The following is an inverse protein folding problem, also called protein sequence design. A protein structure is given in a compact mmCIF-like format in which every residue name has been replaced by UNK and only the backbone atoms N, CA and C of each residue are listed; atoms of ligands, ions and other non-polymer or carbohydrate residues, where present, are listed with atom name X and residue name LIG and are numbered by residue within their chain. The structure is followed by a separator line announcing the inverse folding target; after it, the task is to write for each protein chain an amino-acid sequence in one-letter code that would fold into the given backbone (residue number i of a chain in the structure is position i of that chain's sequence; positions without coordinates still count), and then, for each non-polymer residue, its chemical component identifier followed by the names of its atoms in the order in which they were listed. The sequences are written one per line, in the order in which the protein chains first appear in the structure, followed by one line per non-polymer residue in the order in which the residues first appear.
data_IF_732217492029
#
_entry.id   IF_732217492029
#
_cell.length_a   1.000
_cell.length_b   1.000
_cell.length_c   1.000
_cell.angle_alpha   90.00
_cell.angle_beta   90.00
_cell.angle_gamma   90.00
#
_symmetry.space_group_name_H-M   'P 1'
#
loop_
_entity.id
_entity.type
_entity.pdbx_description
1 polymer ?
#
# COMPACT_ATOMS: atom_id res chain seq x y z
N UNK A 1 -46.89 80.04 -54.64
CA UNK A 1 -46.54 79.03 -53.70
C UNK A 1 -46.75 77.85 -54.33
N UNK A 2 -47.45 77.15 -55.35
CA UNK A 2 -47.62 75.67 -55.18
C UNK A 2 -45.96 75.23 -55.83
N UNK A 3 -45.28 76.01 -56.74
CA UNK A 3 -43.82 75.22 -56.55
C UNK A 3 -42.79 75.23 -55.16
N UNK A 4 -42.85 76.23 -54.35
CA UNK A 4 -42.35 76.30 -53.21
C UNK A 4 -42.48 74.97 -52.16
N UNK A 5 -43.89 74.51 -52.46
CA UNK A 5 -43.95 73.58 -51.29
C UNK A 5 -43.72 72.00 -52.25
N UNK A 6 -44.07 71.61 -53.38
CA UNK A 6 -43.11 70.54 -54.14
C UNK A 6 -41.52 70.10 -53.77
N UNK A 7 -41.12 71.54 -54.04
CA UNK A 7 -39.34 71.18 -53.51
C UNK A 7 -39.16 71.40 -52.11
N UNK A 8 -39.88 71.69 -51.28
CA UNK A 8 -39.81 71.03 -50.18
C UNK A 8 -40.37 69.92 -49.40
N UNK A 9 -41.22 69.27 -50.26
CA UNK A 9 -41.52 67.80 -49.91
C UNK A 9 -40.29 66.66 -50.32
N UNK A 10 -40.01 67.10 -51.83
CA UNK A 10 -38.46 66.38 -52.38
C UNK A 10 -37.56 66.41 -51.63
N UNK A 11 -37.11 67.37 -50.82
CA UNK A 11 -35.93 67.71 -50.16
C UNK A 11 -35.75 66.73 -48.61
N UNK A 12 -37.27 66.67 -48.20
CA UNK A 12 -37.49 66.24 -46.90
C UNK A 12 -37.59 64.45 -47.22
N UNK A 13 -37.90 64.06 -48.53
CA UNK A 13 -38.38 62.31 -49.22
C UNK A 13 -36.15 62.51 -49.49
N UNK A 14 -35.98 63.13 -49.81
CA UNK A 14 -34.36 62.73 -50.25
C UNK A 14 -33.54 62.46 -49.06
N UNK A 15 -33.88 63.53 -47.76
CA UNK A 15 -33.33 63.29 -46.55
C UNK A 15 -33.40 61.76 -45.60
N UNK A 16 -34.71 61.84 -45.67
CA UNK A 16 -35.42 60.13 -45.05
C UNK A 16 -34.82 58.97 -45.83
N UNK A 17 -34.69 59.09 -47.67
CA UNK A 17 -34.18 58.09 -48.15
C UNK A 17 -32.73 57.82 -47.86
N UNK A 18 -32.01 58.98 -47.71
CA UNK A 18 -30.29 58.68 -47.11
C UNK A 18 -30.58 58.40 -45.80
N UNK A 19 -30.96 58.73 -45.24
CA UNK A 19 -31.33 58.41 -43.39
C UNK A 19 -32.00 56.82 -43.50
N UNK A 20 -32.41 56.25 -44.46
CA UNK A 20 -32.51 54.89 -44.76
C UNK A 20 -31.36 54.25 -44.62
N UNK A 21 -31.10 54.87 -45.85
CA UNK A 21 -29.58 53.94 -46.56
C UNK A 21 -28.43 54.02 -45.75
N UNK A 22 -28.17 55.13 -44.51
CA UNK A 22 -27.58 55.15 -43.74
C UNK A 22 -27.66 53.77 -42.92
N UNK A 23 -28.51 53.91 -41.90
CA UNK A 23 -29.19 52.89 -41.17
C UNK A 23 -28.81 51.39 -41.68
N UNK A 24 -29.42 51.38 -43.02
CA UNK A 24 -29.49 49.92 -43.89
C UNK A 24 -27.85 49.34 -43.78
N UNK A 25 -26.73 50.79 -44.62
CA UNK A 25 -25.13 50.36 -44.19
C UNK A 25 -24.96 49.79 -42.67
N UNK A 26 -25.24 50.41 -42.04
CA UNK A 26 -24.93 50.29 -40.84
C UNK A 26 -25.14 49.40 -40.14
N UNK A 27 -26.52 48.92 -40.49
CA UNK A 27 -27.35 47.54 -39.99
C UNK A 27 -26.48 46.48 -41.03
N UNK A 28 -25.82 46.52 -42.03
CA UNK A 28 -25.47 45.59 -42.84
C UNK A 28 -23.64 44.91 -42.44
N UNK A 29 -23.24 46.48 -41.92
CA UNK A 29 -21.73 46.35 -41.30
C UNK A 29 -21.78 45.61 -40.26
N UNK A 30 -22.71 45.62 -39.16
CA UNK A 30 -23.14 45.24 -37.49
C UNK A 30 -23.18 43.23 -38.08
N UNK A 31 -23.91 43.30 -38.78
CA UNK A 31 -24.50 41.95 -39.02
C UNK A 31 -23.33 41.27 -40.43
N UNK A 32 -21.94 41.96 -40.55
CA UNK A 32 -20.79 41.32 -40.83
C UNK A 32 -19.90 40.88 -39.83
N UNK A 33 -19.96 42.04 -38.92
CA UNK A 33 -19.50 42.00 -37.80
C UNK A 33 -19.67 40.67 -36.93
N UNK A 34 -20.82 40.59 -36.97
CA UNK A 34 -21.25 39.75 -35.82
C UNK A 34 -21.31 38.04 -36.64
N UNK A 35 -21.62 37.94 -37.63
CA UNK A 35 -20.70 37.11 -38.70
C UNK A 35 -19.25 36.31 -38.25
N UNK A 36 -18.64 38.20 -38.61
CA UNK A 36 -17.17 37.57 -38.58
C UNK A 36 -16.48 36.82 -36.97
N UNK A 37 -17.49 37.48 -35.96
CA UNK A 37 -17.07 37.51 -34.59
C UNK A 37 -17.50 35.74 -34.35
N UNK A 38 -18.64 35.54 -34.73
CA UNK A 38 -19.36 34.14 -34.67
C UNK A 38 -18.60 33.09 -35.39
N UNK A 39 -17.73 33.42 -36.44
CA UNK A 39 -16.91 32.67 -37.22
C UNK A 39 -15.27 32.02 -36.48
N UNK A 40 -15.38 33.30 -35.62
CA UNK A 40 -13.55 33.49 -34.92
C UNK A 40 -13.95 32.73 -34.01
N UNK A 41 -14.70 32.57 -33.17
CA UNK A 41 -15.46 32.25 -32.18
C UNK A 41 -15.83 30.59 -32.10
N UNK A 42 -16.52 30.20 -33.15
CA UNK A 42 -16.60 29.13 -33.45
C UNK A 42 -15.10 27.98 -33.79
N UNK A 43 -14.07 28.46 -34.78
CA UNK A 43 -12.54 28.68 -35.10
C UNK A 43 -12.35 28.14 -33.75
N UNK A 44 -11.98 28.91 -33.21
CA UNK A 44 -11.03 28.99 -31.82
C UNK A 44 -11.59 28.07 -30.56
N UNK A 45 -13.03 27.90 -30.49
CA UNK A 45 -13.58 26.27 -29.89
C UNK A 45 -12.72 25.06 -30.32
N UNK A 46 -13.49 24.97 -32.15
CA UNK A 46 -12.43 23.68 -32.67
C UNK A 46 -11.00 23.34 -32.50
N UNK A 47 -10.39 24.42 -32.51
CA UNK A 47 -8.91 24.51 -31.97
C UNK A 47 -8.53 24.16 -30.75
N UNK A 48 -9.48 24.91 -29.79
CA UNK A 48 -9.43 24.28 -28.31
C UNK A 48 -9.66 22.97 -27.86
N UNK A 49 -10.55 22.21 -28.70
CA UNK A 49 -10.72 20.66 -28.76
C UNK A 49 -9.77 19.97 -29.53
N UNK A 50 -9.19 20.72 -30.58
CA UNK A 50 -8.54 19.37 -31.18
C UNK A 50 -7.09 19.27 -30.59
N UNK A 51 -6.93 20.68 -29.48
CA UNK A 51 -5.78 20.20 -28.20
C UNK A 51 -5.94 19.76 -27.22
N UNK A 52 -6.64 19.31 -27.10
CA UNK A 52 -7.40 18.04 -26.05
C UNK A 52 -7.05 16.73 -26.38
N UNK A 53 -6.60 15.95 -25.83
CA UNK A 53 -5.98 14.66 -25.67
C UNK A 53 -7.08 13.49 -25.00
N UNK A 54 -8.64 13.52 -26.13
CA UNK A 54 -9.47 13.14 -25.53
C UNK A 54 -10.71 13.43 -26.69
N UNK A 55 -10.87 12.08 -27.29
CA UNK A 55 -12.05 11.87 -27.77
C UNK A 55 -13.58 12.41 -27.28
N UNK A 56 -14.23 13.51 -28.59
CA UNK A 56 -15.55 14.09 -27.75
C UNK A 56 -16.30 13.81 -28.62
N UNK A 57 -17.39 13.40 -28.42
CA UNK A 57 -18.62 13.09 -29.43
C UNK A 57 -19.83 13.44 -28.40
N UNK A 58 -20.78 14.21 -29.57
CA UNK A 58 -22.00 14.16 -29.26
C UNK A 58 -23.12 12.57 -29.98
N UNK A 59 -23.68 11.74 -29.31
CA UNK A 59 -24.28 10.92 -29.76
C UNK A 59 -25.97 10.92 -29.69
N UNK A 60 -26.71 11.31 -30.63
CA UNK A 60 -28.29 11.11 -30.59
C UNK A 60 -28.43 9.60 -30.34
N UNK A 61 -29.65 9.66 -29.05
CA UNK A 61 -30.20 8.88 -28.55
C UNK A 61 -31.11 8.21 -29.55
N UNK A 62 -32.13 8.99 -29.96
CA UNK A 62 -32.97 8.21 -30.95
C UNK A 62 -32.10 7.30 -32.63
N UNK A 63 -31.10 8.12 -32.85
CA UNK A 63 -30.44 7.30 -33.99
C UNK A 63 -29.71 6.39 -33.77
N UNK A 64 -28.76 6.82 -32.55
CA UNK A 64 -27.11 6.34 -32.06
C UNK A 64 -26.19 6.45 -33.16
N UNK A 65 -26.32 7.89 -33.99
CA UNK A 65 -25.45 8.39 -34.58
C UNK A 65 -25.07 9.90 -33.81
N UNK A 66 -23.50 10.21 -34.39
CA UNK A 66 -22.54 11.00 -33.52
C UNK A 66 -23.42 12.32 -34.20
N UNK A 67 -24.04 13.43 -33.77
CA UNK A 67 -24.40 14.82 -34.38
C UNK A 67 -23.45 15.52 -34.41
N UNK A 68 -21.85 15.19 -33.56
CA UNK A 68 -21.02 15.88 -33.50
C UNK A 68 -19.71 14.52 -32.81
N UNK A 69 -18.15 14.46 -33.60
CA UNK A 69 -17.27 13.86 -33.21
C UNK A 69 -15.81 14.18 -33.32
N UNK A 70 -14.85 14.72 -32.23
CA UNK A 70 -13.31 15.31 -32.85
C UNK A 70 -12.63 14.20 -33.86
N UNK A 71 -11.53 15.33 -34.17
CA UNK A 71 -11.05 14.47 -34.92
C UNK A 71 -9.96 13.14 -34.13
N UNK A 72 -9.58 13.50 -32.94
CA UNK A 72 -9.39 12.42 -31.87
C UNK A 72 -9.49 10.94 -31.83
N UNK A 73 -10.82 10.82 -32.43
CA UNK A 73 -11.53 9.45 -32.51
C UNK A 73 -10.62 9.09 -33.56
N UNK A 74 -10.65 9.43 -34.65
CA UNK A 74 -9.67 8.55 -35.29
C UNK A 74 -7.78 8.62 -35.34
N UNK A 75 -7.41 9.42 -34.44
CA UNK A 75 -6.07 9.82 -34.07
C UNK A 75 -6.06 8.39 -33.16
N UNK A 76 -7.15 8.16 -32.55
CA UNK A 76 -6.60 7.48 -30.82
C UNK A 76 -6.88 5.79 -31.58
N UNK A 77 -8.12 6.14 -32.33
CA UNK A 77 -8.71 4.35 -32.57
C UNK A 77 -8.28 3.80 -33.90
N UNK A 78 -7.65 5.14 -34.84
CA UNK A 78 -7.52 4.92 -36.65
C UNK A 78 -8.42 4.54 -36.82
N UNK A 79 -9.75 4.41 -37.02
CA UNK A 79 -11.17 4.21 -37.61
C UNK A 79 -10.96 5.79 -37.71
N UNK A 80 -11.23 5.92 -39.38
CA UNK A 80 -11.69 6.53 -40.29
C UNK A 80 -13.36 7.32 -39.62
N UNK A 81 -13.02 8.75 -39.51
CA UNK A 81 -14.55 9.42 -39.22
C UNK A 81 -16.09 8.62 -39.93
N UNK A 82 -15.85 8.89 -41.11
CA UNK A 82 -16.71 8.05 -41.94
C UNK A 82 -17.54 6.89 -41.94
N UNK A 83 -16.69 5.99 -40.73
CA UNK A 83 -17.47 4.75 -40.50
C UNK A 83 -18.01 5.20 -38.75
N UNK A 84 -17.77 6.12 -37.95
CA UNK A 84 -18.54 6.51 -36.95
C UNK A 84 -19.97 7.25 -37.29
N UNK A 85 -19.70 8.07 -38.92
CA UNK A 85 -21.01 8.56 -39.34
C UNK A 85 -22.39 7.81 -40.24
N UNK A 86 -21.22 6.71 -40.44
CA UNK A 86 -22.36 5.84 -40.96
C UNK A 86 -22.65 4.52 -40.57
N UNK A 87 -22.33 4.40 -39.55
CA UNK A 87 -22.77 3.10 -38.67
C UNK A 87 -23.44 3.50 -37.07
N UNK A 88 -24.54 3.22 -37.14
CA UNK A 88 -25.59 3.63 -35.45
C UNK A 88 -24.31 2.99 -34.64
N UNK A 89 -24.44 3.26 -33.82
CA UNK A 89 -23.71 2.66 -32.35
C UNK A 89 -22.09 1.96 -32.73
N UNK A 90 -21.52 2.61 -33.42
CA UNK A 90 -20.44 1.69 -34.20
C UNK A 90 -18.85 1.54 -32.67
N UNK A 91 -18.99 2.29 -31.68
CA UNK A 91 -18.92 1.87 -30.32
C UNK A 91 -18.82 0.50 -29.60
N UNK A 92 -19.97 0.28 -30.13
CA UNK A 92 -20.51 -1.41 -29.30
C UNK A 92 -19.67 -2.19 -29.84
N UNK A 93 -19.31 -2.18 -31.35
CA UNK A 93 -18.99 -3.13 -32.40
C UNK A 93 -17.18 -3.06 -31.75
N UNK A 94 -16.44 -1.81 -31.76
CA UNK A 94 -15.26 -2.19 -30.98
C UNK A 94 -15.00 -2.07 -30.29
N UNK A 95 -15.75 -2.66 -28.75
CA UNK A 95 -15.80 -3.22 -27.03
C UNK A 95 -15.41 -4.37 -27.23
N UNK A 96 -14.34 -4.38 -26.35
CA UNK A 96 -13.75 -6.27 -25.94
C UNK A 96 -15.04 -6.88 -25.62
N UNK A 97 -14.99 -8.29 -26.40
CA UNK A 97 -16.27 -9.37 -26.21
C UNK A 97 -16.40 -9.23 -24.52
N UNK A 98 -15.58 -9.39 -23.73
CA UNK A 98 -16.11 -9.26 -22.49
C UNK A 98 -16.07 -7.89 -21.45
N UNK A 99 -16.41 -7.21 -22.18
CA UNK A 99 -16.08 -5.87 -21.72
C UNK A 99 -17.85 -5.80 -22.09
N UNK A 100 -18.33 -6.13 -23.15
CA UNK A 100 -19.53 -5.63 -24.22
C UNK A 100 -21.16 -5.86 -23.35
N UNK A 101 -21.20 -6.54 -22.02
CA UNK A 101 -22.05 -7.12 -21.47
C UNK A 101 -22.31 -6.22 -20.22
N UNK A 102 -21.06 -5.97 -19.88
CA UNK A 102 -21.02 -4.79 -18.78
C UNK A 102 -21.28 -3.33 -19.40
N UNK A 103 -20.68 -2.97 -20.18
CA UNK A 103 -20.72 -1.48 -20.98
C UNK A 103 -22.59 -1.78 -21.11
N UNK A 104 -23.26 -2.67 -21.51
CA UNK A 104 -24.40 -2.33 -22.01
C UNK A 104 -25.59 -2.13 -20.38
N UNK A 105 -25.06 -2.90 -19.76
CA UNK A 105 -25.98 -2.99 -18.47
C UNK A 105 -25.81 -1.84 -18.01
N UNK A 106 -24.73 -1.12 -17.63
CA UNK A 106 -24.11 0.03 -17.65
C UNK A 106 -25.00 1.22 -17.80
N UNK A 107 -24.91 1.01 -19.22
CA UNK A 107 -25.94 2.18 -19.92
C UNK A 107 -27.45 2.19 -19.73
N UNK A 108 -27.79 0.95 -19.83
CA UNK A 108 -29.01 1.08 -19.23
C UNK A 108 -29.48 1.37 -18.01
N UNK A 109 -28.55 1.12 -17.33
CA UNK A 109 -29.42 1.74 -15.36
C UNK A 109 -28.69 3.18 -15.64
N UNK A 110 -27.57 3.79 -16.68
CA UNK A 110 -27.61 5.27 -16.43
C UNK A 110 -28.39 6.29 -16.71
N UNK A 111 -29.12 5.52 -18.24
CA UNK A 111 -30.42 6.07 -18.87
C UNK A 111 -31.45 5.72 -17.96
N UNK A 112 -31.54 5.16 -17.25
CA UNK A 112 -32.68 4.97 -16.22
C UNK A 112 -32.92 6.25 -14.64
N UNK A 113 -31.19 5.65 -14.67
CA UNK A 113 -31.17 6.76 -13.25
C UNK A 113 -31.02 8.02 -13.62
N UNK A 114 -30.78 8.51 -14.77
CA UNK A 114 -30.88 10.23 -15.31
C UNK A 114 -29.83 10.72 -14.90
N UNK A 115 -28.35 10.14 -14.48
CA UNK A 115 -27.16 10.72 -13.73
C UNK A 115 -26.12 10.89 -15.28
N UNK A 116 -25.13 11.41 -14.72
CA UNK A 116 -24.19 11.23 -15.21
C UNK A 116 -23.16 10.04 -15.24
N UNK A 117 -22.41 9.37 -15.90
CA UNK A 117 -21.54 8.24 -15.40
C UNK A 117 -20.53 8.36 -16.27
N UNK A 118 -19.39 7.32 -15.44
CA UNK A 118 -17.64 7.11 -15.58
C UNK A 118 -17.75 5.72 -16.02
N UNK A 119 -16.96 5.11 -16.80
CA UNK A 119 -16.71 3.63 -17.31
C UNK A 119 -15.56 3.75 -17.90
N UNK A 120 -14.78 2.76 -17.84
CA UNK A 120 -13.53 1.91 -18.14
C UNK A 120 -13.47 1.15 -19.52
N UNK A 121 -13.27 0.98 -20.64
CA UNK A 121 -13.33 -0.16 -21.47
C UNK A 121 -12.17 -0.47 -22.48
N UNK A 122 -12.43 -1.55 -23.27
CA UNK A 122 -11.31 -2.02 -24.23
C UNK A 122 -11.54 -1.64 -25.61
N UNK A 123 -11.29 -1.07 -26.01
CA UNK A 123 -11.72 -0.72 -27.65
C UNK A 123 -10.59 -0.90 -28.57
N UNK A 124 -11.04 -1.58 -29.65
CA UNK A 124 -10.19 -1.92 -30.67
C UNK A 124 -9.49 -1.16 -31.28
N UNK A 125 -8.59 -1.24 -31.77
CA UNK A 125 -7.83 -0.02 -32.49
C UNK A 125 -7.61 -0.59 -33.87
N UNK A 126 -7.70 0.03 -35.17
CA UNK A 126 -7.11 -0.23 -36.80
C UNK A 126 -5.78 -1.07 -36.29
N UNK A 127 -4.94 -1.10 -35.97
CA UNK A 127 -3.68 -1.70 -35.75
C UNK A 127 -4.21 -2.95 -34.79
N UNK A 128 -5.16 -3.65 -34.28
CA UNK A 128 -5.66 -4.48 -34.05
C UNK A 128 -5.31 -4.86 -32.42
N UNK A 129 -5.11 -3.60 -31.83
CA UNK A 129 -4.58 -3.61 -30.17
C UNK A 129 -5.65 -3.32 -29.11
N UNK A 130 -5.53 -3.68 -28.03
CA UNK A 130 -6.80 -3.20 -27.30
C UNK A 130 -6.00 -1.55 -26.73
N UNK A 131 -7.31 -0.77 -26.87
CA UNK A 131 -6.87 0.36 -25.92
C UNK A 131 -7.39 0.56 -25.07
N UNK A 132 -7.11 1.09 -23.73
CA UNK A 132 -8.13 1.18 -22.42
C UNK A 132 -8.54 2.78 -22.69
N UNK A 133 -9.85 2.98 -23.17
CA UNK A 133 -10.45 4.22 -23.28
C UNK A 133 -11.47 4.39 -21.98
N UNK A 134 -11.22 5.73 -21.22
CA UNK A 134 -12.27 6.02 -20.03
C UNK A 134 -13.37 6.74 -20.61
N UNK A 135 -14.45 6.60 -20.49
CA UNK A 135 -15.56 7.31 -20.66
C UNK A 135 -16.27 8.20 -20.00
N UNK A 136 -16.67 9.14 -19.62
CA UNK A 136 -17.36 10.01 -19.03
C UNK A 136 -18.28 10.64 -20.10
N UNK A 137 -19.47 10.45 -19.65
CA UNK A 137 -20.94 10.53 -20.23
C UNK A 137 -22.32 11.14 -19.28
N UNK A 138 -22.13 12.09 -20.16
CA UNK A 138 -23.31 13.40 -20.14
C UNK A 138 -24.47 13.40 -20.71
N UNK A 139 -25.63 13.27 -19.89
CA UNK A 139 -27.29 13.55 -20.22
C UNK A 139 -27.47 14.93 -20.93
N UNK A 140 -27.60 15.69 -22.47
CA UNK A 140 -28.39 16.47 -22.73
C UNK A 140 -29.86 15.85 -22.97
N UNK A 141 -30.23 17.37 -22.31
CA UNK A 141 -31.64 17.48 -22.18
C UNK A 141 -32.61 18.03 -23.05
N UNK A 142 -34.01 18.01 -23.61
CA UNK A 142 -34.32 18.95 -24.20
C UNK A 142 -35.54 19.83 -23.42
N UNK A 143 -35.75 21.22 -23.90
CA UNK A 143 -36.46 22.03 -23.46
C UNK A 143 -37.84 21.25 -22.66
N UNK A 144 -38.54 20.28 -23.09
CA UNK A 144 -39.04 18.94 -22.54
C UNK A 144 -38.98 18.25 -21.50
N UNK A 145 -37.41 17.94 -21.28
CA UNK A 145 -37.48 17.50 -20.03
C UNK A 145 -36.55 15.71 -20.56
N UNK A 146 -36.99 15.51 -22.11
CA UNK A 146 -36.40 14.42 -22.41
C UNK A 146 -35.19 14.11 -22.45
N UNK A 147 -34.33 12.81 -22.61
CA UNK A 147 -33.30 12.79 -22.81
C UNK A 147 -32.84 13.01 -24.69
N UNK A 148 -32.21 13.92 -24.96
CA UNK A 148 -32.06 14.14 -26.70
C UNK A 148 -31.12 13.55 -26.83
N UNK A 149 -29.66 13.56 -26.62
CA UNK A 149 -28.65 13.24 -26.90
C UNK A 149 -27.61 12.87 -25.59
N UNK A 150 -26.32 11.97 -25.56
CA UNK A 150 -25.43 11.99 -25.17
C UNK A 150 -23.88 12.68 -25.04
N UNK A 151 -23.52 13.45 -24.33
CA UNK A 151 -22.06 13.74 -24.34
C UNK A 151 -21.13 13.11 -23.75
N UNK A 152 -19.84 12.65 -24.50
CA UNK A 152 -19.15 11.68 -24.12
C UNK A 152 -17.56 12.15 -24.37
N UNK A 153 -16.71 12.38 -23.33
CA UNK A 153 -15.20 12.37 -23.37
C UNK A 153 -14.84 11.11 -23.05
N UNK A 154 -14.09 10.74 -24.30
CA UNK A 154 -13.44 9.50 -23.66
C UNK A 154 -12.05 10.07 -24.32
N UNK A 155 -11.54 9.28 -22.69
CA UNK A 155 -9.90 9.47 -22.79
C UNK A 155 -8.81 7.95 -22.54
N UNK A 156 -7.58 8.36 -23.44
CA UNK A 156 -6.89 6.95 -23.44
C UNK A 156 -6.31 6.68 -22.08
N UNK A 157 -6.15 5.71 -21.58
CA UNK A 157 -5.86 5.97 -20.25
C UNK A 157 -4.72 4.17 -20.41
N UNK A 158 -4.47 3.78 -21.24
CA UNK A 158 -3.66 2.23 -21.56
C UNK A 158 -2.12 2.62 -20.82
N UNK A 159 -1.74 4.18 -20.86
CA UNK A 159 -0.41 3.58 -20.21
C UNK A 159 -0.75 3.83 -18.75
N UNK A 160 -1.27 4.86 -17.92
CA UNK A 160 -1.95 4.60 -16.88
C UNK A 160 -2.43 3.23 -16.37
N UNK A 161 -2.91 2.41 -17.13
CA UNK A 161 -3.09 1.35 -16.86
C UNK A 161 -2.09 0.28 -16.72
N UNK A 162 -1.04 0.30 -17.82
CA UNK A 162 -0.19 -0.35 -18.18
C UNK A 162 1.05 0.11 -16.84
N UNK A 163 1.49 1.36 -16.59
CA UNK A 163 2.11 1.31 -15.15
C UNK A 163 1.56 1.09 -14.03
N UNK A 164 0.16 1.25 -13.71
CA UNK A 164 -0.10 0.64 -12.45
C UNK A 164 -0.41 -0.86 -12.62
N UNK A 165 -0.24 -1.67 -13.83
CA UNK A 165 -0.21 -3.10 -13.76
C UNK A 165 1.40 -3.30 -13.15
N UNK A 166 2.20 -3.15 -14.25
CA UNK A 166 3.64 -3.33 -13.34
C UNK A 166 4.37 -2.66 -12.26
N UNK A 167 3.32 -1.67 -11.69
CA UNK A 167 3.70 -1.63 -10.39
C UNK A 167 3.33 -2.66 -9.29
N UNK A 168 2.16 -2.64 -8.84
CA UNK A 168 1.31 -3.78 -8.76
C UNK A 168 2.57 -5.14 -9.00
N UNK A 169 2.59 -5.48 -9.92
CA UNK A 169 3.35 -6.51 -10.77
C UNK A 169 4.58 -6.88 -9.47
N UNK A 170 5.75 -5.91 -10.00
CA UNK A 170 6.58 -5.38 -9.12
C UNK A 170 6.57 -5.67 -7.80
N UNK A 171 5.25 -4.85 -7.25
CA UNK A 171 5.30 -4.89 -5.58
C UNK A 171 4.83 -6.29 -5.25
N UNK A 172 4.51 -7.39 -5.69
CA UNK A 172 3.43 -9.18 -5.49
C UNK A 172 4.97 -9.59 -5.47
N UNK A 173 5.83 -9.16 -6.29
CA UNK A 173 7.36 -10.01 -6.47
C UNK A 173 7.81 -9.84 -5.34
N UNK A 174 8.36 -8.24 -4.76
CA UNK A 174 9.27 -8.17 -3.80
C UNK A 174 8.74 -8.90 -2.66
N UNK A 175 7.19 -8.69 -2.48
CA UNK A 175 6.19 -9.23 -0.98
C UNK A 175 6.35 -11.07 -1.36
N UNK A 176 5.94 -11.44 -2.31
CA UNK A 176 6.80 -13.03 -2.45
C UNK A 176 8.25 -13.23 -1.91
N UNK A 177 9.44 -12.49 -2.42
CA UNK A 177 10.47 -12.72 -2.19
C UNK A 177 10.95 -12.65 -1.00
N UNK A 178 10.35 -11.40 -0.27
CA UNK A 178 10.46 -10.94 1.16
C UNK A 178 9.84 -12.42 2.31
N UNK A 179 8.97 -12.80 2.19
CA UNK A 179 8.11 -13.82 2.51
C UNK A 179 8.89 -15.11 3.01
N UNK A 180 9.68 -15.71 1.26
CA UNK A 180 9.75 -16.90 0.95
C UNK A 180 11.51 -15.99 2.34
N UNK A 181 12.02 -15.39 2.34
CA UNK A 181 12.88 -15.11 2.85
C UNK A 181 13.06 -14.98 4.44
N UNK A 182 11.61 -14.71 4.64
CA UNK A 182 11.47 -15.02 6.43
C UNK A 182 10.86 -16.14 6.62
N UNK A 183 10.13 -17.12 5.86
CA UNK A 183 10.11 -18.43 5.99
C UNK A 183 11.48 -18.99 6.10
N UNK A 184 12.43 -18.58 5.44
CA UNK A 184 13.60 -19.46 5.56
C UNK A 184 14.72 -19.23 6.89
N UNK A 185 14.11 -17.89 7.28
CA UNK A 185 14.45 -17.35 8.13
C UNK A 185 13.95 -17.96 9.65
N UNK A 186 12.79 -17.69 9.85
CA UNK A 186 12.30 -18.17 10.93
C UNK A 186 11.83 -19.99 11.28
N UNK A 187 12.32 -20.60 10.57
CA UNK A 187 13.01 -21.91 11.13
C UNK A 187 12.74 -21.88 12.56
N UNK A 188 12.02 -22.68 13.35
CA UNK A 188 11.83 -22.79 14.29
C UNK A 188 11.76 -24.78 14.29
N UNK A 189 13.24 -24.98 15.46
CA UNK A 189 13.38 -27.01 15.26
C UNK A 189 12.25 -27.61 16.09
N UNK A 190 12.00 -28.79 15.73
CA UNK A 190 11.02 -29.22 16.52
C UNK A 190 11.30 -29.33 17.74
N UNK A 191 10.00 -29.58 18.92
CA UNK A 191 9.81 -29.02 20.40
C UNK A 191 11.49 -29.96 21.19
N UNK A 192 11.24 -30.93 20.27
CA UNK A 192 12.04 -32.05 21.09
C UNK A 192 13.62 -31.88 20.26
N UNK A 193 13.91 -31.03 19.52
CA UNK A 193 15.50 -31.37 19.08
C UNK A 193 16.33 -31.15 20.04
N UNK A 194 16.41 -30.57 21.09
CA UNK A 194 17.46 -29.79 22.26
C UNK A 194 17.04 -31.28 23.66
N UNK A 195 18.13 -31.89 23.84
CA UNK A 195 17.88 -33.04 25.49
C UNK A 195 17.53 -31.79 26.25
N UNK A 196 16.55 -32.25 27.23
CA UNK A 196 16.14 -32.06 28.11
C UNK A 196 15.67 -30.57 28.76
N UNK A 197 15.28 -30.07 26.86
CA UNK A 197 14.73 -28.28 26.62
C UNK A 197 13.65 -28.93 25.40
N UNK A 198 12.45 -28.36 26.03
CA UNK A 198 11.25 -28.28 24.93
C UNK A 198 11.29 -26.24 24.59
N UNK A 199 11.15 -26.31 23.03
CA UNK A 199 11.40 -25.07 22.86
C UNK A 199 10.03 -24.81 21.74
N UNK A 200 9.32 -23.73 21.91
CA UNK A 200 8.29 -23.28 20.73
C UNK A 200 8.53 -21.68 20.51
N UNK A 201 8.57 -21.69 19.14
CA UNK A 201 8.26 -20.29 19.07
C UNK A 201 6.95 -19.56 18.08
N UNK A 202 6.15 -19.07 18.62
CA UNK A 202 5.52 -18.50 17.75
C UNK A 202 5.22 -16.84 17.10
N UNK A 203 4.39 -16.72 16.01
CA UNK A 203 4.77 -15.33 15.80
C UNK A 203 3.52 -14.90 14.75
N UNK A 204 3.03 -13.88 15.23
CA UNK A 204 1.64 -13.30 14.19
C UNK A 204 2.26 -11.91 14.08
N UNK A 205 2.05 -11.58 12.79
CA UNK A 205 2.34 -9.97 11.92
C UNK A 205 1.09 -9.30 12.27
N UNK A 206 1.60 -8.05 12.25
CA UNK A 206 0.39 -6.72 12.79
C UNK A 206 -0.50 -6.95 11.66
N UNK A 207 -0.56 -7.05 10.66
CA UNK A 207 -1.47 -7.02 9.85
C UNK A 207 -1.37 -8.19 8.28
N UNK A 208 -2.35 -7.97 7.46
CA UNK A 208 -2.73 -9.64 6.52
C UNK A 208 -1.52 -8.73 5.61
N UNK A 209 -1.55 -7.49 5.42
CA UNK A 209 -0.89 -6.91 4.36
C UNK A 209 0.52 -6.42 5.02
N UNK A 210 0.91 -6.60 6.26
CA UNK A 210 2.45 -6.28 6.27
C UNK A 210 3.10 -7.09 5.51
N UNK A 211 3.74 -6.50 4.77
CA UNK A 211 5.21 -6.98 4.00
C UNK A 211 6.00 -7.64 5.44
N UNK A 212 6.88 -8.72 5.54
CA UNK A 212 7.42 -9.14 6.06
C UNK A 212 8.00 -8.47 7.71
N UNK A 213 7.85 -9.02 8.70
CA UNK A 213 7.78 -7.49 10.21
C UNK A 213 9.51 -8.07 9.96
N UNK A 214 9.78 -6.75 11.40
CA UNK A 214 11.25 -7.13 11.77
C UNK A 214 11.81 -7.77 13.51
N UNK A 215 10.64 -8.22 13.44
CA UNK A 215 10.64 -9.87 14.12
C UNK A 215 11.13 -11.29 14.01
N UNK A 216 11.91 -11.51 14.74
CA UNK A 216 12.68 -12.78 14.53
C UNK A 216 13.06 -13.44 15.51
N UNK A 217 13.41 -15.03 15.63
CA UNK A 217 14.02 -15.70 16.65
C UNK A 217 14.59 -16.54 15.84
N UNK A 218 16.03 -17.44 16.85
CA UNK A 218 16.63 -18.06 16.74
C UNK A 218 16.99 -18.93 17.95
N UNK A 219 16.91 -20.41 17.64
CA UNK A 219 17.33 -21.51 18.56
C UNK A 219 18.32 -22.49 18.12
N UNK A 220 18.98 -22.68 18.47
CA UNK A 220 20.28 -23.52 18.09
C UNK A 220 21.44 -24.01 19.63
N UNK A 221 21.75 -25.24 19.41
CA UNK A 221 22.88 -25.41 19.80
C UNK A 221 23.86 -25.11 19.88
N UNK A 222 24.66 -24.56 20.37
CA UNK A 222 25.63 -24.07 20.90
C UNK A 222 27.29 -24.77 20.76
N UNK A 223 27.02 -25.77 22.11
CA UNK A 223 28.05 -26.82 22.04
C UNK A 223 26.96 -27.75 22.37
N UNK A 224 27.76 -29.19 23.34
CA UNK A 224 27.67 -30.21 23.70
C UNK A 224 26.83 -29.94 24.79
N UNK A 225 25.74 -29.42 25.19
CA UNK A 225 25.05 -28.93 26.28
C UNK A 225 24.37 -27.67 26.56
N UNK A 226 24.61 -26.68 25.84
CA UNK A 226 23.65 -25.23 25.78
C UNK A 226 23.22 -24.86 24.29
N UNK A 227 22.46 -24.74 24.78
CA UNK A 227 21.13 -24.06 23.86
C UNK A 227 21.28 -22.60 23.83
N UNK A 228 20.92 -21.88 22.85
CA UNK A 228 21.24 -20.45 22.67
C UNK A 228 19.55 -20.01 22.23
N UNK A 229 18.94 -19.13 22.99
CA UNK A 229 17.28 -18.57 22.82
C UNK A 229 17.35 -17.21 22.53
N UNK A 230 17.60 -16.90 20.99
CA UNK A 230 17.82 -15.33 20.64
C UNK A 230 16.39 -15.17 20.33
N UNK A 231 15.82 -13.45 20.49
CA UNK A 231 14.76 -13.02 20.06
C UNK A 231 15.05 -11.95 19.84
N UNK A 232 14.93 -11.16 18.82
CA UNK A 232 14.84 -9.82 17.94
C UNK A 232 14.22 -9.27 17.43
N UNK A 233 13.96 -7.65 17.60
CA UNK A 233 13.29 -7.05 16.63
C UNK A 233 14.47 -5.77 15.95
N UNK A 234 13.86 -5.68 14.37
CA UNK A 234 14.58 -4.87 13.82
C UNK A 234 13.37 -3.89 13.11
N UNK A 235 14.03 -2.83 13.27
CA UNK A 235 13.11 -1.60 12.42
C UNK A 235 12.82 -1.93 11.48
N UNK A 236 11.76 -1.30 11.05
CA UNK A 236 11.22 -1.35 9.45
C UNK A 236 10.49 -2.82 8.89
N UNK A 237 10.23 -2.89 7.55
CA UNK A 237 9.59 -4.24 7.55
C UNK A 237 9.64 -4.73 5.95
N UNK A 238 9.33 -5.76 5.52
CA UNK A 238 9.94 -5.81 3.77
C UNK A 238 11.27 -6.50 3.74
N UNK A 239 11.57 -6.47 2.59
CA UNK A 239 12.86 -7.11 2.09
C UNK A 239 14.18 -6.34 2.63
N UNK A 240 14.46 -5.37 2.64
CA UNK A 240 15.48 -4.78 3.61
C UNK A 240 15.65 -5.33 5.34
N UNK A 241 14.33 -5.36 5.69
CA UNK A 241 14.52 -6.13 7.44
C UNK A 241 14.55 -7.84 7.10
N UNK A 242 14.29 -8.14 5.90
CA UNK A 242 14.20 -9.45 6.21
C UNK A 242 15.86 -9.95 5.65
N UNK A 243 16.50 -8.83 5.33
CA UNK A 243 18.11 -9.17 4.42
C UNK A 243 18.81 -8.66 5.54
N UNK A 244 18.32 -8.01 6.80
CA UNK A 244 19.20 -7.47 7.59
C UNK A 244 19.61 -8.50 9.12
N UNK A 245 17.63 -9.03 9.21
CA UNK A 245 17.55 -10.02 10.03
C UNK A 245 18.18 -11.34 9.95
N UNK A 246 18.70 -11.69 8.22
CA UNK A 246 19.40 -12.75 7.62
C UNK A 246 20.89 -12.52 8.34
N UNK A 247 21.62 -11.25 8.20
CA UNK A 247 22.60 -11.11 8.05
C UNK A 247 23.01 -11.08 9.63
N UNK A 248 22.18 -10.47 11.04
CA UNK A 248 22.39 -10.59 12.37
C UNK A 248 22.20 -12.09 12.77
N UNK A 249 21.42 -12.68 12.12
CA UNK A 249 21.28 -14.02 12.47
C UNK A 249 22.46 -14.89 13.06
N UNK A 250 23.07 -14.86 11.28
CA UNK A 250 24.32 -15.53 11.19
C UNK A 250 25.27 -14.93 11.63
N UNK A 251 25.56 -13.73 11.82
CA UNK A 251 26.27 -12.63 13.07
C UNK A 251 26.41 -13.36 14.16
N UNK A 252 25.07 -13.78 14.76
CA UNK A 252 24.70 -13.68 16.44
C UNK A 252 25.30 -15.13 16.33
N UNK A 253 25.05 -16.43 15.57
CA UNK A 253 25.63 -17.40 15.30
C UNK A 253 26.78 -18.04 15.63
N UNK A 254 27.62 -17.36 14.95
CA UNK A 254 29.13 -16.85 14.86
C UNK A 254 29.76 -16.40 16.26
N UNK A 255 29.41 -15.44 16.90
CA UNK A 255 29.71 -14.99 18.01
C UNK A 255 29.02 -16.13 19.54
N UNK A 256 28.09 -16.26 19.31
CA UNK A 256 27.48 -17.55 20.51
C UNK A 256 28.68 -18.78 20.31
N UNK A 257 28.94 -19.11 19.00
CA UNK A 257 29.91 -19.93 19.34
C UNK A 257 31.19 -19.55 19.80
N UNK A 258 31.38 -18.41 19.53
CA UNK A 258 33.12 -17.92 19.95
C UNK A 258 33.06 -17.62 21.56
N UNK A 259 31.82 -17.10 22.12
CA UNK A 259 31.50 -16.75 23.93
C UNK A 259 30.40 -17.40 23.98
N UNK A 260 30.22 -17.66 25.63
CA UNK A 260 28.92 -18.12 26.19
C UNK A 260 28.53 -16.96 26.91
N UNK A 261 29.00 -15.96 27.39
CA UNK A 261 28.48 -14.41 28.22
C UNK A 261 27.61 -13.98 26.84
N UNK A 262 26.13 -13.73 27.22
CA UNK A 262 25.28 -13.17 26.69
C UNK A 262 25.58 -11.55 26.19
N UNK A 263 26.14 -11.32 27.11
CA UNK A 263 26.25 -9.50 27.43
C UNK A 263 27.56 -9.27 26.43
N UNK A 264 28.65 -10.68 26.32
CA UNK A 264 29.71 -10.16 25.46
C UNK A 264 29.17 -10.28 24.23
N UNK A 265 28.07 -11.23 23.86
CA UNK A 265 27.87 -11.65 22.58
C UNK A 265 26.82 -9.85 21.98
N UNK A 266 26.02 -9.78 22.96
CA UNK A 266 25.74 -8.46 22.51
C UNK A 266 26.55 -7.05 22.14
N UNK A 267 27.80 -7.02 23.08
CA UNK A 267 28.69 -6.18 22.99
C UNK A 267 29.55 -6.89 21.62
N UNK A 268 29.73 -7.80 21.11
CA UNK A 268 30.37 -7.84 19.42
C UNK A 268 29.56 -7.64 18.27
N UNK A 269 28.14 -8.03 18.42
CA UNK A 269 27.17 -7.69 17.67
C UNK A 269 27.01 -6.41 17.21
N UNK A 270 26.93 -5.46 18.40
CA UNK A 270 26.72 -4.18 18.46
C UNK A 270 27.77 -3.50 17.60
N UNK A 271 29.14 -3.58 18.06
CA UNK A 271 30.82 -3.62 17.76
C UNK A 271 30.25 -3.67 15.87
N UNK A 272 30.06 -5.10 15.60
CA UNK A 272 30.03 -5.44 14.50
C UNK A 272 29.00 -4.69 13.25
N UNK A 273 27.66 -4.33 14.10
CA UNK A 273 26.92 -2.98 13.12
C UNK A 273 27.40 -2.06 13.31
N UNK A 274 28.11 -1.39 14.13
CA UNK A 274 28.78 0.15 14.22
C UNK A 274 29.67 -0.02 13.75
N UNK A 275 30.62 -0.72 13.33
CA UNK A 275 32.13 -0.97 12.12
C UNK A 275 30.97 -0.71 10.86
N UNK A 276 30.21 -1.71 10.37
CA UNK A 276 29.80 -2.12 9.13
C UNK A 276 29.19 -0.81 8.78
N UNK A 277 28.23 -0.25 9.21
CA UNK A 277 28.03 0.94 9.24
C UNK A 277 28.90 1.89 8.55
N UNK A 278 29.60 2.06 9.11
CA UNK A 278 31.26 3.25 9.07
C UNK A 278 31.72 3.13 7.80
N UNK A 279 31.75 1.45 7.00
CA UNK A 279 32.44 1.22 5.83
C UNK A 279 31.38 1.40 4.58
N UNK A 280 29.87 1.39 5.00
CA UNK A 280 29.13 1.54 4.16
C UNK A 280 28.77 2.75 3.93
N UNK A 281 28.80 4.04 5.00
CA UNK A 281 28.48 5.08 4.50
C UNK A 281 29.57 6.47 4.14
N UNK A 282 31.11 5.60 4.39
CA UNK A 282 32.39 5.95 3.39
C UNK A 282 32.00 6.01 2.11
N UNK A 283 31.64 4.43 1.94
CA UNK A 283 31.34 4.01 0.20
C UNK A 283 30.73 4.36 -0.79
N UNK A 284 29.41 4.85 -0.12
CA UNK A 284 28.39 4.44 -1.48
C UNK A 284 27.30 5.67 -0.09
N UNK A 285 26.49 6.90 -1.07
CA UNK A 285 26.09 8.09 -0.87
C UNK A 285 24.64 6.81 -0.47
N UNK A 286 24.91 6.16 0.48
CA UNK A 286 23.60 5.78 1.52
C UNK A 286 22.88 6.22 2.52
N UNK A 287 21.83 7.26 2.31
CA UNK A 287 21.65 7.96 3.75
C UNK A 287 21.03 6.05 4.31
N UNK A 288 21.90 5.43 4.90
CA UNK A 288 21.62 3.99 5.38
C UNK A 288 21.43 4.59 6.94
N UNK A 289 20.01 4.33 6.74
CA UNK A 289 19.34 4.18 8.60
C UNK A 289 20.33 3.43 8.98
N UNK A 290 20.47 4.51 10.12
CA UNK A 290 20.79 3.05 11.57
C UNK A 290 19.68 2.31 12.05
N UNK A 291 19.48 1.36 11.92
CA UNK A 291 18.36 0.69 12.08
C UNK A 291 18.97 0.32 13.76
N UNK A 292 18.35 0.82 14.91
CA UNK A 292 18.53 0.00 16.26
C UNK A 292 17.50 -1.02 15.75
N UNK A 293 18.74 -2.09 16.73
CA UNK A 293 18.01 -3.50 17.15
C UNK A 293 17.59 -3.58 18.35
N UNK A 294 16.25 -4.24 18.64
CA UNK A 294 16.52 -5.18 20.27
C UNK A 294 16.83 -6.31 20.28
N UNK A 295 17.46 -6.78 21.30
CA UNK A 295 18.25 -8.09 20.44
C UNK A 295 17.98 -8.36 22.61
N UNK A 296 17.18 -10.02 22.60
CA UNK A 296 17.74 -10.79 23.85
C UNK A 296 18.25 -11.92 23.12
N UNK A 297 19.16 -12.85 24.32
CA UNK A 297 20.34 -13.37 24.22
C UNK A 297 20.49 -14.51 25.46
N UNK A 298 19.77 -15.83 25.46
CA UNK A 298 19.43 -16.67 26.28
C UNK A 298 20.94 -17.78 26.18
N UNK A 299 21.92 -18.41 26.98
CA UNK A 299 22.38 -19.24 26.74
C UNK A 299 22.09 -20.15 27.90
N UNK A 300 21.44 -21.05 27.81
CA UNK A 300 20.68 -21.93 28.90
C UNK A 300 21.87 -23.76 28.25
N UNK A 301 22.21 -23.99 29.96
CA UNK A 301 23.15 -25.41 29.93
C UNK A 301 21.66 -26.66 29.89
N UNK A 302 21.19 -27.25 29.18
CA UNK A 302 20.43 -28.04 29.15
C UNK A 302 20.02 -29.13 30.34
N UNK A 303 21.62 -29.39 30.80
CA UNK A 303 21.80 -30.35 31.66
C UNK A 303 21.72 -30.29 33.34
N UNK A 304 22.30 -29.16 33.46
CA UNK A 304 21.95 -28.32 34.96
C UNK A 304 20.51 -26.92 34.69
N UNK A 305 20.43 -26.73 33.49
CA UNK A 305 19.88 -25.84 33.73
C UNK A 305 19.92 -24.53 34.21
N UNK A 306 21.16 -23.99 34.31
CA UNK A 306 21.81 -22.96 34.63
C UNK A 306 21.81 -21.96 33.35
N UNK A 307 21.52 -20.45 33.48
CA UNK A 307 21.09 -20.02 32.50
C UNK A 307 21.82 -18.50 33.05
N UNK A 308 21.78 -18.39 31.97
CA UNK A 308 22.56 -16.72 31.42
C UNK A 308 21.94 -15.47 30.64
N UNK A 309 21.37 -14.63 30.49
CA UNK A 309 20.74 -14.03 29.74
C UNK A 309 21.01 -12.39 29.65
N UNK A 310 20.69 -11.72 28.94
CA UNK A 310 21.44 -10.50 28.18
C UNK A 310 20.15 -9.78 27.55
N UNK A 311 20.21 -8.08 27.85
CA UNK A 311 18.72 -7.95 26.52
C UNK A 311 19.59 -6.42 26.30
N UNK A 312 18.97 -5.93 25.03
CA UNK A 312 19.55 -4.98 24.26
C UNK A 312 18.44 -4.32 23.81
N UNK A 313 17.20 -3.33 24.71
CA UNK A 313 16.16 -2.81 24.22
C UNK A 313 14.65 -3.73 24.06
N UNK A 314 15.23 -5.05 24.24
CA UNK A 314 13.95 -5.80 24.51
C UNK A 314 13.23 -6.08 25.70
N UNK A 315 12.11 -6.33 25.79
CA UNK A 315 11.21 -6.50 27.24
C UNK A 315 11.82 -7.79 27.88
N UNK A 316 11.87 -7.48 29.14
CA UNK A 316 12.51 -8.89 30.16
C UNK A 316 11.98 -9.86 29.96
N UNK A 317 12.92 -10.72 29.98
CA UNK A 317 12.56 -12.33 30.11
C UNK A 317 11.91 -12.46 30.84
N UNK A 318 10.72 -13.31 31.48
CA UNK A 318 9.97 -13.89 32.20
C UNK A 318 10.28 -15.25 32.73
N UNK A 319 10.62 -15.78 33.95
CA UNK A 319 10.83 -16.76 34.20
C UNK A 319 9.40 -17.48 35.26
N UNK A 320 9.38 -18.39 34.61
CA UNK A 320 7.59 -19.08 35.14
C UNK A 320 8.32 -20.20 35.99
N UNK A 321 8.18 -20.71 37.02
CA UNK A 321 8.17 -21.76 37.79
C UNK A 321 7.01 -22.56 37.95
N UNK A 322 7.35 -23.80 37.87
CA UNK A 322 6.56 -24.81 37.75
C UNK A 322 5.36 -25.09 38.48
N UNK A 323 5.46 -24.25 39.94
CA UNK A 323 4.33 -23.62 40.98
C UNK A 323 3.61 -22.20 40.01
N UNK A 324 3.80 -22.00 39.43
CA UNK A 324 2.87 -20.54 38.72
C UNK A 324 3.76 -19.46 39.41
N UNK A 325 4.59 -19.19 40.28
CA UNK A 325 5.16 -18.01 40.55
C UNK A 325 6.07 -17.47 39.39
N UNK A 326 6.13 -16.49 38.86
CA UNK A 326 6.80 -15.86 37.80
C UNK A 326 7.46 -14.62 38.54
N UNK A 327 8.64 -14.57 37.65
CA UNK A 327 10.07 -13.81 37.83
C UNK A 327 10.41 -13.19 37.04
N UNK A 328 10.59 -11.81 36.75
CA UNK A 328 10.91 -10.66 35.89
C UNK A 328 12.69 -10.98 35.69
N UNK A 329 12.91 -11.09 34.70
CA UNK A 329 14.46 -11.20 34.74
C UNK A 329 15.09 -9.24 34.31
N UNK A 330 14.97 -8.73 35.51
CA UNK A 330 15.05 -7.25 34.98
C UNK A 330 16.79 -7.54 34.55
N UNK A 331 16.82 -6.96 33.15
CA UNK A 331 17.79 -6.79 32.25
C UNK A 331 17.92 -5.62 31.86
N UNK A 332 18.89 -4.60 31.97
CA UNK A 332 18.63 -3.45 31.00
C UNK A 332 19.49 -3.27 29.86
N UNK A 333 19.35 -2.69 28.78
CA UNK A 333 20.83 -2.43 28.13
C UNK A 333 20.03 -1.38 26.79
N UNK A 334 21.13 -0.72 26.41
CA UNK A 334 20.90 0.43 25.15
C UNK A 334 20.35 -0.86 23.99
N UNK A 335 20.01 -0.58 23.13
CA UNK A 335 19.31 -1.03 21.93
C UNK A 335 21.11 -0.99 20.90
N UNK A 336 21.22 -2.53 20.31
CA UNK A 336 22.19 -2.19 19.50
C UNK A 336 22.24 -1.77 18.41
N UNK A 337 23.64 -1.05 17.86
CA UNK A 337 23.94 -0.28 17.26
C UNK A 337 23.09 1.74 17.27
N UNK A 338 23.59 1.83 18.83
CA UNK A 338 23.67 3.16 19.45
C UNK A 338 24.58 3.59 19.53
N UNK A 339 26.11 3.25 19.54
CA UNK A 339 27.49 3.15 19.31
C UNK A 339 28.31 2.13 19.65
N UNK A 340 29.58 2.33 19.46
CA UNK A 340 30.87 1.60 19.32
C UNK A 340 31.20 1.47 21.06
N UNK A 341 31.36 0.51 21.45
CA UNK A 341 31.83 0.11 22.67
C UNK A 341 30.83 -0.06 23.93
N UNK A 342 29.41 -0.09 23.72
CA UNK A 342 28.22 -0.36 24.38
C UNK A 342 28.36 -1.55 24.92
N UNK A 343 28.46 -0.92 26.48
CA UNK A 343 28.77 -2.88 27.35
C UNK A 343 27.29 -2.70 27.50
N UNK A 344 26.80 -3.85 27.60
CA UNK A 344 25.42 -4.53 28.19
C UNK A 344 25.67 -5.92 29.64
N UNK A 345 24.78 -5.66 30.10
CA UNK A 345 24.56 -6.16 31.45
C UNK A 345 24.49 -7.61 30.92
N UNK A 346 24.32 -8.77 32.33
CA UNK A 346 24.02 -10.36 31.87
C UNK A 346 23.78 -10.32 33.32
N UNK A 347 22.32 -11.28 33.70
CA UNK A 347 21.84 -11.79 34.90
C UNK A 347 21.85 -13.66 34.78
N UNK A 348 22.70 -14.32 35.69
CA UNK A 348 22.50 -15.88 35.68
C UNK A 348 21.45 -15.86 36.33
N UNK A 349 20.28 -17.00 36.30
CA UNK A 349 19.24 -17.90 36.70
C UNK A 349 19.32 -19.42 36.19
N UNK A 350 18.81 -19.87 37.26
CA UNK A 350 18.27 -21.09 37.11
C UNK A 350 17.36 -21.43 36.88
N UNK A 351 16.92 -22.34 35.62
CA UNK A 351 15.92 -22.91 35.22
C UNK A 351 15.60 -24.44 35.86
N UNK A 352 14.91 -24.51 36.81
CA UNK A 352 14.32 -25.85 37.03
C UNK A 352 13.52 -26.95 36.37
N UNK A 353 13.57 -28.02 36.96
CA UNK A 353 12.64 -29.38 35.68
C UNK A 353 10.91 -28.88 36.25
N UNK A 354 10.27 -28.55 34.96
CA UNK A 354 9.03 -28.21 34.37
C UNK A 354 9.11 -26.46 34.69
N UNK A 355 10.20 -25.63 35.37
CA UNK A 355 10.01 -24.10 34.78
C UNK A 355 10.31 -23.63 33.38
N UNK A 356 9.75 -22.77 32.63
CA UNK A 356 9.04 -22.10 31.74
C UNK A 356 10.61 -20.64 31.59
N UNK A 357 10.83 -20.39 30.66
CA UNK A 357 11.36 -19.55 30.17
C UNK A 357 10.65 -18.95 29.35
N UNK A 358 10.20 -17.35 29.12
CA UNK A 358 9.34 -16.74 27.79
C UNK A 358 9.94 -15.27 27.58
N UNK A 359 10.52 -15.71 26.60
CA UNK A 359 10.60 -14.24 25.38
C UNK A 359 9.61 -13.89 24.75
N UNK A 360 9.46 -12.65 24.74
CA UNK A 360 8.23 -11.83 23.95
C UNK A 360 8.76 -10.23 23.21
N UNK A 361 8.57 -9.89 21.95
CA UNK A 361 8.52 -8.94 21.28
C UNK A 361 7.74 -7.98 21.93
N UNK A 362 7.74 -6.50 21.78
CA UNK A 362 7.28 -5.40 22.62
C UNK A 362 5.88 -5.55 21.25
N UNK A 363 5.61 -5.95 20.45
CA UNK A 363 3.73 -6.16 19.59
C UNK A 363 3.11 -7.10 20.68
N UNK A 364 3.25 -7.48 21.90
CA UNK A 364 2.66 -8.48 22.58
C UNK A 364 2.02 -6.97 23.64
N UNK A 365 3.29 -7.09 24.62
CA UNK A 365 3.07 -5.87 25.60
C UNK A 365 2.41 -4.18 25.18
N UNK A 366 2.58 -4.12 24.18
CA UNK A 366 2.06 -2.86 23.48
C UNK A 366 0.69 -3.26 22.36
N UNK A 367 0.38 -3.66 22.82
CA UNK A 367 -0.85 -4.33 22.57
C UNK A 367 -2.37 -3.39 22.74
N UNK A 368 -2.94 -2.86 22.17
CA UNK A 368 -3.55 -1.64 22.42
C UNK A 368 -5.16 -1.83 22.29
N UNK A 369 -5.77 -1.01 23.44
CA UNK A 369 -7.19 -1.30 23.74
C UNK A 369 -7.71 0.48 23.74
N UNK A 370 -7.95 1.02 22.53
CA UNK A 370 -7.59 2.58 22.82
C UNK A 370 -6.24 3.11 22.56
N UNK A 371 -6.08 3.89 24.27
CA UNK A 371 -5.32 4.50 24.82
C UNK A 371 -4.31 3.94 25.86
N UNK A 372 -4.74 2.56 26.26
CA UNK A 372 -4.76 1.57 26.92
C UNK A 372 -3.62 0.17 26.24
N UNK A 373 -2.30 0.35 26.64
CA UNK A 373 -1.74 -0.90 26.43
C UNK A 373 -1.67 -1.94 27.75
N UNK A 374 -1.32 -3.50 27.02
CA UNK A 374 -1.74 -4.93 27.50
C UNK A 374 -0.77 -4.10 28.87
N UNK A 375 -0.04 -4.05 28.42
CA UNK A 375 1.88 -4.18 29.48
C UNK A 375 2.35 -5.22 29.62
N UNK A 376 3.19 -4.89 30.72
CA UNK A 376 3.81 -6.22 31.25
C UNK A 376 3.22 -6.86 32.29
N UNK A 377 2.20 -5.95 32.98
CA UNK A 377 1.11 -6.74 33.90
C UNK A 377 0.10 -7.62 33.41
N UNK A 378 -0.30 -6.99 32.10
CA UNK A 378 -1.06 -7.66 31.15
C UNK A 378 -0.78 -9.48 31.01
N UNK A 379 0.83 -9.07 30.25
CA UNK A 379 1.24 -10.55 29.50
C UNK A 379 1.75 -11.50 30.59
N UNK A 380 2.20 -10.96 32.25
CA UNK A 380 2.17 -12.18 33.34
C UNK A 380 0.72 -12.73 33.31
N UNK A 381 -0.36 -11.83 32.98
CA UNK A 381 -1.67 -12.03 33.33
C UNK A 381 -2.61 -13.44 32.03
N UNK A 382 -1.86 -12.61 31.45
CA UNK A 382 -2.01 -14.01 29.77
C UNK A 382 -1.26 -15.32 30.37
N UNK A 383 0.12 -14.95 30.68
CA UNK A 383 0.89 -16.40 30.86
C UNK A 383 0.12 -17.40 31.94
N UNK A 384 -0.37 -16.95 33.04
CA UNK A 384 -0.74 -17.64 34.10
C UNK A 384 -2.34 -17.93 33.66
N UNK A 385 -3.11 -17.68 32.86
CA UNK A 385 -4.36 -18.06 32.76
C UNK A 385 -3.84 -19.13 31.19
N UNK A 386 -2.54 -18.91 30.70
CA UNK A 386 -1.89 -20.35 29.53
C UNK A 386 -1.50 -21.19 30.15
N UNK A 387 -0.93 -21.26 30.87
CA UNK A 387 -0.61 -22.53 31.92
C UNK A 387 -0.78 -23.48 32.01
N UNK A 388 -2.43 -24.08 32.35
CA UNK A 388 -3.20 -24.74 32.49
C UNK A 388 -3.49 -26.05 30.92
N UNK A 389 -3.68 -24.96 30.21
CA UNK A 389 -3.10 -25.14 28.70
C UNK A 389 -2.51 -26.46 28.37
N UNK A 390 -1.11 -26.85 28.64
CA UNK A 390 -0.22 -27.57 28.99
C UNK A 390 1.28 -27.81 27.91
N UNK A 391 0.66 -27.87 26.84
CA UNK A 391 1.92 -28.17 25.59
C UNK A 391 1.78 -26.47 25.60
N UNK A 392 3.74 -26.60 25.21
CA UNK A 392 3.80 -24.95 24.88
C UNK A 392 3.64 -24.53 23.62
N UNK A 393 3.36 -25.29 22.95
CA UNK A 393 2.43 -24.18 21.46
C UNK A 393 0.69 -24.17 21.91
N UNK A 394 0.06 -24.70 22.78
CA UNK A 394 -1.33 -23.88 23.63
C UNK A 394 -0.94 -22.85 23.94
N UNK A 395 0.05 -23.32 24.73
CA UNK A 395 0.61 -21.67 25.77
C UNK A 395 0.84 -20.56 25.05
N UNK A 396 1.55 -20.45 23.84
CA UNK A 396 2.39 -19.31 23.09
C UNK A 396 0.83 -19.11 22.14
N UNK A 397 -0.07 -20.29 21.93
CA UNK A 397 -1.09 -19.59 21.21
C UNK A 397 -2.06 -18.48 22.25
N UNK A 398 -2.22 -19.23 22.94
CA UNK A 398 -3.24 -18.46 24.23
C UNK A 398 -2.93 -17.16 24.73
N UNK A 399 -1.49 -17.30 24.55
CA UNK A 399 -0.88 -15.48 24.82
C UNK A 399 -1.21 -15.00 23.75
N UNK A 400 -0.94 -15.12 22.62
CA UNK A 400 -0.92 -14.38 21.28
C UNK A 400 -2.33 -14.22 21.42
N UNK A 401 -3.46 -15.11 21.20
CA UNK A 401 -4.79 -14.81 21.20
C UNK A 401 -5.08 -13.96 22.40
N UNK A 402 -5.25 -14.14 23.55
CA UNK A 402 -5.03 -13.26 24.45
C UNK A 402 -4.88 -11.92 24.48
N UNK A 403 -3.35 -11.14 23.68
CA UNK A 403 -3.31 -10.11 23.93
C UNK A 403 -3.96 -9.38 22.27
N UNK A 404 -4.54 -10.69 21.35
CA UNK A 404 -5.10 -10.02 20.47
C UNK A 404 -6.35 -9.57 20.71
N UNK A 405 -7.16 -10.36 21.55
CA UNK A 405 -8.06 -9.77 22.16
C UNK A 405 -8.22 -8.62 22.83
N UNK A 406 -7.47 -8.60 23.60
CA UNK A 406 -6.86 -7.36 24.45
C UNK A 406 -7.21 -6.01 23.16
N UNK A 407 -5.92 -6.20 22.33
CA UNK A 407 -6.28 -5.46 20.50
C UNK A 407 -7.80 -5.06 20.09
N UNK A 408 -8.47 -6.10 20.44
CA UNK A 408 -9.71 -5.72 19.56
C UNK A 408 -9.38 -6.32 18.43
N UNK A 409 -8.82 -7.51 18.01
CA UNK A 409 -8.55 -8.31 16.78
C UNK A 409 -7.20 -7.77 15.85
N UNK A 410 -6.57 -6.52 16.08
CA UNK A 410 -5.51 -6.21 15.37
C UNK A 410 -4.45 -5.95 16.33
N UNK A 411 -3.46 -6.08 15.24
CA UNK A 411 -1.78 -6.01 16.07
C UNK A 411 -1.43 -4.48 15.50
N UNK A 412 -0.69 -3.76 15.97
CA UNK A 412 -0.56 -2.53 15.76
C UNK A 412 1.14 -3.26 15.25
N UNK A 413 2.01 -3.79 15.92
CA UNK A 413 3.01 -4.40 15.29
C UNK A 413 3.24 -5.41 15.15
N UNK A 414 4.34 -6.47 14.72
CA UNK A 414 4.31 -8.06 14.72
C UNK A 414 4.69 -8.16 16.39
N UNK A 415 4.17 -9.52 16.92
CA UNK A 415 4.15 -10.16 18.10
C UNK A 415 4.61 -11.92 17.92
N UNK A 416 5.64 -11.23 18.44
CA UNK A 416 6.44 -12.47 18.89
C UNK A 416 6.67 -13.31 20.30
N UNK A 417 6.46 -14.73 20.70
CA UNK A 417 6.77 -15.04 21.53
C UNK A 417 7.82 -16.48 21.71
N UNK A 418 8.47 -16.66 22.30
CA UNK A 418 9.16 -17.85 22.22
C UNK A 418 9.33 -18.58 23.54
N UNK A 419 8.82 -19.66 24.15
CA UNK A 419 9.04 -20.73 25.14
C UNK A 419 10.00 -21.54 24.86
N UNK A 420 10.84 -21.24 26.34
CA UNK A 420 11.86 -22.46 26.53
C UNK A 420 11.63 -23.47 27.96
N UNK A 421 11.01 -24.42 27.88
CA UNK A 421 10.71 -25.29 29.47
C UNK A 421 11.56 -26.23 29.51
N UNK A 422 12.16 -26.68 30.54
CA UNK A 422 13.27 -28.03 30.45
C UNK A 422 12.38 -28.90 31.15
N UNK A 423 12.72 -29.58 31.02
CA UNK A 423 12.02 -31.18 31.30
C UNK A 423 12.84 -31.99 32.11
#
# INVERSE_FOLDING_TARGET
MKQTVIIANADADHAEMLAINERLVVAGVQQQIFAEAALRAEQRLRDLLHGLDAVICEVELQTGMPSFLSLQAETFLGHLLGRWHSQPNFLAEIVHPDDRERVSALFSAFLEARQDYEYEFRALSTDSEWIWMRNIVSLVFSAAGTIESLRCVMVDVTQQKRVAQELEAAYQRERNIAETLQRSLLFTPPENSFPGLAVKALYQAASDDALVGGDFWDTFACDHGHVALVLGDVMGHGLPAALFTAELKYVLRAFVREHKEPGRILEQVNNYLCEGHRLYSEGLNAEGDDAPVCLAVIILDTATGEGMAAAAGMEPPLLVRRNGQMEELEINGLLIGFGPGTQYDQLSFQLGRGDLVLLTTDGVTEARRGKELLGYDGLMRLVQEALPSGTLEKVAQAILDGARDFAQGVFKDDACVLLARRR
#
